data_IF_236041200396
#
_entry.id   IF_236041200396
#
_cell.length_a   1.000
_cell.length_b   1.000
_cell.length_c   1.000
_cell.angle_alpha   90.00
_cell.angle_beta   90.00
_cell.angle_gamma   90.00
#
_symmetry.space_group_name_H-M   'P 1'
#
loop_
_entity.id
_entity.type
_entity.pdbx_description
1 polymer ?
#
# COMPACT_ATOMS: atom_id res chain seq x y z
N UNK A 1 -12.71 -16.74 -1.26
CA UNK A 1 -13.96 -15.86 -0.87
C UNK A 1 -14.97 -15.60 0.00
N UNK A 2 -15.20 -16.59 0.42
CA UNK A 2 -16.04 -17.26 1.71
C UNK A 2 -15.44 -16.93 2.85
N UNK A 3 -14.41 -17.01 3.33
CA UNK A 3 -13.74 -16.49 4.07
C UNK A 3 -13.79 -14.58 4.11
N UNK A 4 -13.63 -14.15 2.80
CA UNK A 4 -13.36 -12.81 3.26
C UNK A 4 -15.03 -12.15 3.41
N UNK A 5 -16.20 -13.14 2.65
CA UNK A 5 -17.34 -12.85 3.37
C UNK A 5 -17.53 -13.14 4.78
N UNK A 6 -17.07 -14.47 5.68
CA UNK A 6 -17.66 -14.15 6.43
C UNK A 6 -16.32 -13.25 7.48
N UNK A 7 -14.98 -13.01 7.27
CA UNK A 7 -14.85 -11.47 8.16
C UNK A 7 -15.02 -10.66 7.78
N UNK A 8 -15.87 -9.38 6.22
CA UNK A 8 -16.74 -8.91 6.47
C UNK A 8 -17.86 -8.64 7.81
N UNK A 9 -18.54 -9.71 7.48
CA UNK A 9 -19.45 -10.13 8.37
C UNK A 9 -19.52 -9.79 9.53
N UNK A 10 -18.31 -9.76 10.05
CA UNK A 10 -17.92 -9.96 11.65
C UNK A 10 -17.69 -8.44 11.64
N UNK A 11 -16.58 -8.15 10.84
CA UNK A 11 -16.31 -6.55 11.19
C UNK A 11 -17.36 -5.60 11.37
N UNK A 12 -18.57 -5.63 9.89
CA UNK A 12 -19.89 -5.19 10.42
C UNK A 12 -20.49 -5.04 10.99
N UNK A 13 -20.81 -6.27 12.58
CA UNK A 13 -21.05 -6.94 13.29
C UNK A 13 -20.69 -5.99 14.35
N UNK A 14 -19.31 -6.07 14.33
CA UNK A 14 -18.54 -5.56 15.90
C UNK A 14 -18.01 -4.14 15.50
N UNK A 15 -18.49 -3.46 14.43
CA UNK A 15 -18.78 -2.44 14.21
C UNK A 15 -17.33 -1.59 13.64
N UNK A 16 -16.70 -2.70 13.08
CA UNK A 16 -15.26 -2.48 12.67
C UNK A 16 -15.03 -2.28 11.28
N UNK A 17 -14.01 -1.60 10.44
CA UNK A 17 -13.82 -1.59 9.07
C UNK A 17 -12.82 -2.39 8.73
N UNK A 18 -13.03 -3.43 7.69
CA UNK A 18 -12.24 -4.23 7.26
C UNK A 18 -11.35 -3.45 6.15
N UNK A 19 -10.14 -3.70 6.36
CA UNK A 19 -9.13 -3.09 5.00
C UNK A 19 -8.82 -4.53 4.40
N UNK A 20 -9.16 -4.75 3.16
CA UNK A 20 -8.38 -5.31 2.49
C UNK A 20 -6.99 -5.25 1.15
N UNK A 21 -6.58 -6.40 1.28
CA UNK A 21 -5.26 -5.85 0.16
C UNK A 21 -5.10 -6.76 -0.43
N UNK A 22 -5.49 -6.25 -2.01
CA UNK A 22 -5.04 -7.51 -3.09
C UNK A 22 -3.54 -7.16 -3.45
N UNK A 23 -2.97 -8.50 -2.80
CA UNK A 23 -2.03 -8.96 -3.30
C UNK A 23 -1.45 -9.05 -4.67
N UNK A 24 -0.39 -8.85 -4.76
CA UNK A 24 0.14 -9.45 -6.46
C UNK A 24 -0.57 -8.24 -7.27
N UNK A 25 -0.71 -6.44 -6.61
CA UNK A 25 -2.00 -5.64 -7.47
C UNK A 25 -0.74 -5.44 -8.80
N UNK A 26 0.26 -5.45 -9.32
CA UNK A 26 1.38 -5.01 -9.72
C UNK A 26 2.20 -6.28 -10.90
N UNK A 27 1.72 -7.20 -10.38
CA UNK A 27 2.93 -8.18 -10.52
C UNK A 27 2.56 -9.47 -9.92
N UNK A 28 3.22 -10.38 -9.94
CA UNK A 28 3.39 -12.10 -9.37
C UNK A 28 4.99 -12.29 -10.25
N UNK A 29 5.45 -13.05 -8.85
CA UNK A 29 6.40 -14.23 -9.28
C UNK A 29 6.30 -15.38 -9.95
N UNK A 30 5.24 -15.95 -9.71
CA UNK A 30 5.08 -17.39 -10.31
C UNK A 30 5.26 -17.11 -11.80
N UNK A 31 4.96 -16.44 -12.68
CA UNK A 31 4.39 -16.63 -14.32
C UNK A 31 3.01 -16.20 -14.40
N UNK A 32 2.23 -16.83 -13.28
CA UNK A 32 0.95 -16.55 -13.75
C UNK A 32 0.17 -15.33 -14.85
N UNK A 33 -0.62 -15.15 -15.39
CA UNK A 33 -1.60 -14.13 -16.38
C UNK A 33 -1.70 -12.58 -15.18
N UNK A 34 -0.87 -12.06 -15.49
CA UNK A 34 -0.91 -10.36 -15.16
C UNK A 34 -1.94 -9.53 -15.96
N UNK A 35 -2.62 -8.60 -15.34
CA UNK A 35 -3.21 -7.09 -16.43
C UNK A 35 -3.92 -6.70 -15.20
N UNK A 36 -4.10 -5.42 -15.66
CA UNK A 36 -4.86 -4.04 -14.66
C UNK A 36 -6.36 -5.02 -14.79
N UNK A 37 -6.84 -5.18 -15.90
CA UNK A 37 -8.12 -5.71 -15.98
C UNK A 37 -8.38 -6.68 -14.83
N UNK A 38 -7.56 -7.91 -14.87
CA UNK A 38 -7.41 -8.93 -13.27
C UNK A 38 -7.62 -7.72 -12.28
N UNK A 39 -7.03 -7.25 -12.04
CA UNK A 39 -7.04 -6.19 -10.90
C UNK A 39 -8.59 -5.70 -10.34
N UNK A 40 -8.52 -4.74 -11.73
CA UNK A 40 -10.02 -4.27 -11.30
C UNK A 40 -11.32 -5.14 -11.03
N UNK A 41 -11.27 -6.06 -11.85
CA UNK A 41 -12.26 -7.23 -11.49
C UNK A 41 -12.43 -7.95 -10.02
N UNK A 42 -10.88 -8.21 -9.59
CA UNK A 42 -10.83 -8.51 -7.64
C UNK A 42 -11.27 -7.36 -7.02
N UNK A 43 -11.16 -5.98 -7.52
CA UNK A 43 -11.64 -5.10 -6.78
C UNK A 43 -13.19 -4.73 -6.95
N UNK A 44 -13.83 -5.02 -8.29
CA UNK A 44 -14.81 -4.77 -8.20
C UNK A 44 -15.80 -6.16 -6.90
N UNK A 45 -15.26 -7.23 -7.36
CA UNK A 45 -15.66 -7.91 -6.57
C UNK A 45 -15.94 -8.09 -5.18
N UNK A 46 -14.65 -7.36 -4.66
CA UNK A 46 -14.65 -7.02 -3.06
C UNK A 46 -15.57 -6.09 -2.92
N UNK A 47 -15.72 -5.34 -3.83
CA UNK A 47 -16.63 -3.58 -3.94
C UNK A 47 -18.44 -4.81 -3.56
N UNK A 48 -18.42 -5.58 -4.41
CA UNK A 48 -19.99 -6.40 -4.30
C UNK A 48 -20.19 -7.25 -2.65
N UNK A 49 -18.88 -7.33 -1.89
CA UNK A 49 -19.13 -7.78 -0.50
C UNK A 49 -19.04 -6.60 0.18
N UNK A 50 -19.46 -5.42 -0.10
CA UNK A 50 -19.53 -3.88 0.58
C UNK A 50 -18.14 -3.88 1.04
N UNK A 51 -17.01 -3.98 0.93
CA UNK A 51 -15.66 -3.83 1.31
C UNK A 51 -15.29 -2.35 0.76
N UNK A 52 -14.52 -1.74 1.77
CA UNK A 52 -14.90 0.15 1.47
C UNK A 52 -13.65 0.46 1.32
N UNK A 53 -12.29 0.11 2.14
CA UNK A 53 -10.76 0.38 2.07
C UNK A 53 -10.05 -0.88 1.41
N UNK A 54 -10.01 -0.60 0.07
CA UNK A 54 -8.79 -1.93 -0.75
C UNK A 54 -7.63 -1.16 -0.69
N UNK A 55 -6.56 -2.28 -0.28
CA UNK A 55 -5.43 -1.43 -0.85
C UNK A 55 -4.40 -2.45 -1.61
N UNK A 56 -4.13 -1.98 -2.80
CA UNK A 56 -3.22 -2.32 -3.35
C UNK A 56 -1.63 -2.63 -3.74
N UNK A 57 -1.68 -4.14 -3.34
CA UNK A 57 0.42 -4.84 -2.47
C UNK A 57 0.63 -4.56 -3.57
N UNK A 58 2.13 -4.01 -3.68
CA UNK A 58 3.36 -4.53 -4.47
C UNK A 58 3.85 -5.60 -3.69
N UNK A 59 3.61 -6.75 -4.09
CA UNK A 59 3.76 -7.68 -3.23
C UNK A 59 5.60 -8.22 -3.59
N UNK A 60 6.04 -7.85 -4.23
CA UNK A 60 7.27 -8.42 -4.69
C UNK A 60 8.15 -7.25 -5.47
N UNK A 61 7.34 -5.87 -5.45
CA UNK A 61 8.44 -4.75 -5.63
C UNK A 61 8.63 -4.35 -7.39
N UNK A 62 7.81 -4.71 -7.74
CA UNK A 62 7.78 -4.63 -9.00
C UNK A 62 7.20 -3.62 -9.91
N UNK A 63 6.14 -2.92 -9.26
CA UNK A 63 5.49 -1.95 -9.42
C UNK A 63 6.07 -0.91 -10.00
N UNK A 64 5.89 -0.12 -10.98
CA UNK A 64 6.09 1.00 -11.88
C UNK A 64 5.33 1.97 -11.65
N UNK A 65 5.86 3.17 -11.98
CA UNK A 65 5.16 4.46 -11.76
C UNK A 65 3.94 4.77 -13.01
N UNK A 66 4.09 4.18 -13.96
CA UNK A 66 3.30 3.97 -15.40
C UNK A 66 1.88 2.99 -14.81
N UNK A 67 2.02 1.44 -14.22
CA UNK A 67 0.93 0.64 -13.83
C UNK A 67 0.42 1.30 -12.52
N UNK A 68 0.66 1.94 -11.75
CA UNK A 68 0.24 2.76 -10.39
C UNK A 68 -0.25 3.74 -10.96
N UNK A 69 -0.06 4.91 -12.15
CA UNK A 69 -0.64 5.39 -12.68
C UNK A 69 -2.25 5.14 -13.15
N UNK A 70 -1.65 4.19 -13.72
CA UNK A 70 -3.15 3.85 -14.44
C UNK A 70 -3.89 3.15 -13.42
N UNK A 71 -3.52 2.56 -12.93
CA UNK A 71 -4.87 1.68 -11.88
C UNK A 71 -5.45 2.62 -11.07
N UNK A 72 -4.57 3.45 -9.95
CA UNK A 72 -5.17 4.74 -9.46
C UNK A 72 -5.81 5.58 -10.31
N UNK A 73 -5.93 6.16 -11.78
CA UNK A 73 -6.49 7.32 -12.52
C UNK A 73 -8.03 6.40 -12.91
N UNK A 74 -7.83 5.22 -13.06
CA UNK A 74 -9.11 4.16 -13.31
C UNK A 74 -10.12 4.13 -12.43
N UNK A 75 -9.33 3.26 -10.84
CA UNK A 75 -10.16 3.05 -10.28
C UNK A 75 -10.89 3.92 -9.30
N UNK A 76 -9.83 5.04 -8.89
CA UNK A 76 -10.90 6.11 -7.97
C UNK A 76 -11.69 6.73 -8.93
N UNK A 77 -12.01 7.58 -9.74
CA UNK A 77 -13.08 8.08 -10.56
C UNK A 77 -14.41 6.79 -11.02
N UNK A 78 -13.53 5.60 -10.84
CA UNK A 78 -14.97 4.91 -11.00
C UNK A 78 -15.75 4.56 -9.68
N UNK A 79 -14.91 4.25 -8.96
CA UNK A 79 -15.73 4.07 -7.48
C UNK A 79 -15.30 5.25 -6.35
N UNK A 80 -15.95 6.11 -6.00
CA UNK A 80 -15.85 7.18 -5.46
C UNK A 80 -16.05 6.89 -3.87
N UNK A 81 -16.58 5.98 -3.77
CA UNK A 81 -17.05 5.16 -2.26
C UNK A 81 -16.40 4.76 -1.82
N UNK A 82 -15.46 4.25 -2.60
CA UNK A 82 -14.07 2.94 -1.99
C UNK A 82 -13.02 4.07 -1.83
N UNK A 83 -12.27 4.01 -0.83
CA UNK A 83 -10.89 4.52 0.10
C UNK A 83 -9.77 3.00 -1.09
N UNK A 84 -9.44 3.51 -1.36
CA UNK A 84 -8.22 3.33 -2.16
C UNK A 84 -6.58 3.52 -1.28
N UNK A 85 -5.47 2.60 -1.20
CA UNK A 85 -4.94 2.61 -0.75
C UNK A 85 -3.58 1.80 -1.26
N UNK A 86 -2.29 2.13 -1.51
CA UNK A 86 -1.14 1.87 -1.38
C UNK A 86 -0.22 1.60 -0.84
N UNK A 87 -0.15 0.03 -0.88
CA UNK A 87 1.25 -0.64 -0.33
C UNK A 87 2.18 -1.01 -0.85
N UNK A 88 3.19 0.13 -1.20
CA UNK A 88 4.33 -0.17 -1.53
C UNK A 88 5.10 -1.04 -1.45
N UNK A 89 5.84 -1.88 -1.71
CA UNK A 89 7.71 -1.95 -1.84
C UNK A 89 8.87 -0.88 -2.79
N UNK A 90 9.79 -0.55 -1.90
CA UNK A 90 10.43 0.12 -2.71
C UNK A 90 12.11 -0.40 -2.60
N UNK A 91 13.20 0.21 -3.34
CA UNK A 91 14.36 0.54 -3.27
C UNK A 91 14.52 2.09 -2.52
N UNK A 92 15.91 2.20 -2.40
CA UNK A 92 16.36 3.44 -1.81
C UNK A 92 16.00 4.42 -2.80
N UNK A 93 16.01 3.99 -4.59
CA UNK A 93 16.06 4.81 -6.04
C UNK A 93 14.68 5.30 -6.18
N UNK A 94 13.74 3.90 -5.86
CA UNK A 94 12.61 3.93 -6.59
C UNK A 94 10.93 4.91 -5.83
N UNK A 95 11.38 4.71 -4.30
CA UNK A 95 10.36 5.36 -3.36
C UNK A 95 9.67 6.85 -3.87
N UNK A 96 10.36 7.32 -4.30
CA UNK A 96 9.87 8.72 -4.82
C UNK A 96 8.75 8.84 -6.01
N UNK A 97 9.03 8.23 -6.65
CA UNK A 97 8.26 7.79 -8.13
C UNK A 97 7.20 6.95 -7.70
N UNK A 98 7.17 6.29 -7.30
CA UNK A 98 6.46 5.38 -6.97
C UNK A 98 5.26 6.23 -5.85
N UNK A 99 5.24 6.63 -5.10
CA UNK A 99 4.51 7.76 -4.11
C UNK A 99 3.65 8.48 -5.05
N UNK A 100 4.72 9.27 -5.52
CA UNK A 100 4.41 10.88 -6.68
C UNK A 100 3.41 10.12 -7.68
N UNK A 101 3.27 8.93 -8.55
CA UNK A 101 2.88 8.55 -9.01
C UNK A 101 1.48 7.94 -8.81
N UNK A 102 1.34 6.96 -7.42
CA UNK A 102 0.00 6.75 -6.96
C UNK A 102 -0.59 8.38 -6.25
N UNK A 103 -0.18 9.21 -5.62
CA UNK A 103 -0.72 10.55 -5.23
C UNK A 103 -1.12 11.63 -6.00
N UNK A 104 -0.68 11.68 -7.15
CA UNK A 104 -0.70 12.38 -8.26
C UNK A 104 -2.36 11.79 -8.98
N UNK A 105 -2.75 10.56 -8.87
CA UNK A 105 -3.46 10.11 -9.55
C UNK A 105 -4.98 9.83 -8.32
N UNK A 106 -5.03 10.62 -7.43
CA UNK A 106 -5.76 10.47 -6.58
C UNK A 106 -5.67 9.61 -5.35
N UNK A 107 -4.94 8.66 -5.06
CA UNK A 107 -4.30 8.20 -3.88
C UNK A 107 -3.89 9.05 -2.31
N UNK A 108 -4.52 8.63 -1.56
CA UNK A 108 -4.04 9.59 -0.66
C UNK A 108 -4.26 8.65 1.07
N UNK A 109 -4.07 7.58 0.66
CA UNK A 109 -3.44 6.31 1.82
C UNK A 109 -2.50 5.92 1.39
N UNK A 110 -1.59 5.61 2.32
CA UNK A 110 -0.12 4.74 1.77
C UNK A 110 0.34 4.43 2.93
N UNK A 111 0.64 3.16 2.99
CA UNK A 111 1.18 2.18 4.23
C UNK A 111 2.96 2.11 4.17
N UNK A 112 3.64 2.72 5.34
CA UNK A 112 4.63 2.71 5.28
C UNK A 112 5.13 1.55 6.95
N UNK A 113 6.27 1.26 6.88
CA UNK A 113 7.09 0.81 8.17
C UNK A 113 8.58 1.67 8.41
N UNK A 114 8.66 1.70 9.60
CA UNK A 114 9.47 2.59 10.37
C UNK A 114 10.81 1.91 9.61
N UNK A 115 11.73 2.93 8.89
CA UNK A 115 12.98 2.70 8.05
C UNK A 115 12.59 2.02 6.76
N UNK A 116 11.43 1.38 6.43
CA UNK A 116 11.25 0.39 5.88
C UNK A 116 11.31 -0.86 6.11
N UNK A 117 11.54 -1.29 7.24
CA UNK A 117 12.27 -2.36 7.85
C UNK A 117 10.89 -3.65 7.41
N UNK A 118 12.08 -4.63 7.14
CA UNK A 118 10.82 -5.98 6.74
C UNK A 118 10.17 -5.76 5.19
N UNK A 119 10.14 -6.78 4.03
CA UNK A 119 9.95 -6.90 2.91
C UNK A 119 9.51 -7.96 2.20
N UNK A 120 9.00 -8.44 1.17
CA UNK A 120 8.77 -9.65 0.62
C UNK A 120 10.50 -10.74 0.56
N UNK A 121 10.47 -12.07 0.85
CA UNK A 121 11.39 -12.56 0.88
C UNK A 121 11.70 -13.56 -0.86
N UNK A 122 10.42 -12.90 -1.48
CA UNK A 122 10.53 -13.24 -3.04
C UNK A 122 10.55 -12.19 -3.87
N UNK A 123 10.86 -10.83 -3.45
CA UNK A 123 11.57 -10.09 -4.09
C UNK A 123 13.01 -10.45 -4.63
N UNK A 124 13.25 -9.76 -6.07
CA UNK A 124 14.10 -10.15 -6.64
C UNK A 124 14.96 -9.50 -6.26
N UNK A 125 15.04 -7.93 -5.68
CA UNK A 125 16.50 -7.60 -5.15
C UNK A 125 16.23 -7.08 -4.03
N UNK A 126 17.49 -7.59 -3.14
CA UNK A 126 17.72 -7.55 -2.18
C UNK A 126 17.19 -5.96 -1.24
N UNK A 127 17.82 -5.34 -1.94
CA UNK A 127 17.31 -3.72 -1.73
C UNK A 127 15.93 -3.56 -0.98
N UNK A 128 14.97 -4.54 -1.83
CA UNK A 128 13.56 -4.34 -1.88
C UNK A 128 13.07 -4.19 -0.20
N UNK A 129 12.58 -3.37 0.26
CA UNK A 129 11.93 -3.08 1.48
C UNK A 129 10.76 -2.91 0.80
N UNK A 130 9.50 -2.71 2.49
CA UNK A 130 8.81 -1.52 2.48
C UNK A 130 8.88 -0.29 2.66
N UNK A 131 7.86 0.51 2.08
CA UNK A 131 7.70 2.04 2.07
C UNK A 131 8.49 2.28 3.09
N UNK A 132 9.56 3.39 3.60
CA UNK A 132 9.62 3.91 4.32
C UNK A 132 8.83 4.80 5.16
N UNK A 133 8.78 4.72 6.21
CA UNK A 133 7.79 6.06 6.83
C UNK A 133 8.24 7.28 6.74
N UNK A 134 9.57 7.71 7.06
CA UNK A 134 9.78 8.82 6.71
C UNK A 134 10.26 9.38 5.21
N UNK A 135 10.29 8.14 4.59
CA UNK A 135 10.21 8.59 2.79
C UNK A 135 8.70 9.36 2.47
N UNK A 136 7.61 8.54 3.45
CA UNK A 136 6.26 9.13 3.22
C UNK A 136 6.39 10.52 3.46
N UNK A 137 6.69 10.57 5.01
CA UNK A 137 7.19 12.03 5.51
C UNK A 137 7.66 12.89 4.94
N UNK A 138 8.79 12.95 4.19
CA UNK A 138 9.40 13.19 3.59
C UNK A 138 8.64 14.45 2.40
N UNK A 139 8.22 13.14 1.55
CA UNK A 139 7.56 13.12 0.57
C UNK A 139 6.00 14.34 0.71
N UNK A 140 5.48 14.02 1.77
CA UNK A 140 4.61 14.84 2.33
C UNK A 140 4.75 16.12 2.46
N UNK A 141 6.01 16.97 3.19
CA UNK A 141 6.43 17.70 3.77
C UNK A 141 7.08 18.97 2.35
N UNK A 142 7.30 18.16 1.05
CA UNK A 142 7.98 18.86 0.10
C UNK A 142 6.62 19.60 -0.84
N UNK A 143 5.79 18.04 -0.34
CA UNK A 143 4.43 18.81 -1.14
C UNK A 143 3.71 19.77 0.14
N UNK A 144 4.13 20.24 1.15
CA UNK A 144 3.67 21.42 2.26
C UNK A 144 2.23 20.45 2.90
N UNK A 145 1.99 19.17 3.02
CA UNK A 145 1.02 18.68 3.40
C UNK A 145 1.06 18.60 4.87
N UNK A 146 0.13 19.54 5.91
CA UNK A 146 0.52 18.92 7.57
C UNK A 146 -0.42 17.50 7.42
N UNK A 147 0.54 16.89 8.46
CA UNK A 147 0.30 15.49 8.94
C UNK A 147 0.34 15.69 10.43
N UNK A 148 -0.86 15.36 10.75
CA UNK A 148 -1.24 15.58 12.42
C UNK A 148 -0.41 14.72 13.18
N UNK A 149 0.82 14.51 13.26
CA UNK A 149 1.94 14.02 14.18
C UNK A 149 2.93 14.37 15.11
N UNK A 150 2.49 13.64 16.02
CA UNK A 150 3.63 13.64 17.14
C UNK A 150 5.24 13.48 16.95
N UNK A 151 5.75 14.63 16.40
CA UNK A 151 7.40 14.29 16.21
C UNK A 151 8.04 13.64 17.35
N UNK A 152 8.10 14.18 18.22
CA UNK A 152 8.98 13.64 19.25
C UNK A 152 8.67 11.82 19.46
N UNK A 153 7.43 11.82 19.45
CA UNK A 153 6.77 10.45 19.48
C UNK A 153 7.87 9.29 18.42
N UNK A 154 7.17 10.24 16.80
CA UNK A 154 7.71 9.20 15.94
C UNK A 154 9.57 8.80 15.97
N UNK A 155 10.11 10.17 16.76
CA UNK A 155 11.43 9.94 16.65
C UNK A 155 11.80 9.09 17.78
N UNK A 156 11.36 8.97 18.53
CA UNK A 156 10.78 7.95 19.85
C UNK A 156 11.09 6.27 19.57
N UNK A 157 10.26 6.29 18.52
CA UNK A 157 9.62 5.02 17.72
C UNK A 157 10.85 4.31 16.81
N UNK A 158 11.12 5.11 16.02
CA UNK A 158 12.46 5.22 15.35
C UNK A 158 13.56 4.52 16.07
N UNK A 159 14.07 5.34 17.49
CA UNK A 159 14.64 4.66 18.03
C UNK A 159 14.87 3.26 18.78
N UNK A 160 13.65 2.80 18.69
CA UNK A 160 13.40 1.74 19.41
C UNK A 160 13.05 0.59 18.12
N UNK A 161 12.67 1.17 16.99
CA UNK A 161 12.48 0.45 16.11
C UNK A 161 14.69 -0.33 15.37
N UNK A 162 15.18 0.68 15.28
CA UNK A 162 16.67 0.74 15.16
C UNK A 162 17.55 -0.24 16.43
N UNK A 163 16.81 -0.18 18.36
CA UNK A 163 17.33 -1.18 18.59
C UNK A 163 16.94 -2.26 18.77
N UNK A 164 15.70 -2.58 18.12
CA UNK A 164 14.96 -3.94 17.91
C UNK A 164 15.74 -4.86 16.54
N UNK A 165 15.48 -3.85 15.65
CA UNK A 165 16.13 -4.79 14.16
C UNK A 165 17.62 -4.36 13.56
N UNK A 166 18.39 -3.88 14.46
CA UNK A 166 19.97 -3.65 14.29
C UNK A 166 20.69 -4.88 14.98
N UNK A 167 19.92 -5.49 16.00
CA UNK A 167 20.56 -5.99 17.24
C UNK A 167 20.36 -8.23 16.69
N UNK A 168 19.69 -7.64 15.74
CA UNK A 168 18.83 -8.79 14.90
C UNK A 168 19.48 -10.03 14.27
#
# INVERSE_FOLDING_TARGET
MKRVEEIQNLCVKYGKQLVLYISMGFGNPYGDPYSPEIVMKWVEKMISMSIRVISLADTIGVADPQIISMLFSHLIPAYPQIEFAAHLHTTPDTWKEKIDAAYTHGCRRFDGALKGYGGCPMAKDELTGNMATENLLSFFQEKKIELELNEAALGRSMKIADEIFMNA
#
